data_IF_183527161364
#
_entry.id   IF_183527161364
#
_cell.length_a   1.000
_cell.length_b   1.000
_cell.length_c   1.000
_cell.angle_alpha   90.00
_cell.angle_beta   90.00
_cell.angle_gamma   90.00
#
_symmetry.space_group_name_H-M   'P 1'
#
loop_
_entity.id
_entity.type
_entity.pdbx_description
1 polymer ?
#
# COMPACT_ATOMS: atom_id res chain seq x y z
N UNK A 1 -18.70 19.59 6.28
CA UNK A 1 -18.29 19.15 5.16
C UNK A 1 -17.23 18.08 5.29
N UNK A 2 -18.19 16.51 5.08
CA UNK A 2 -17.63 15.39 6.30
C UNK A 2 -16.74 14.94 5.10
N UNK A 3 -15.39 15.41 5.38
CA UNK A 3 -14.52 14.17 4.78
C UNK A 3 -14.16 13.02 5.32
N UNK A 4 -15.58 11.97 4.35
CA UNK A 4 -14.87 10.85 4.24
C UNK A 4 -14.47 10.22 3.60
N UNK A 5 -12.55 10.39 4.43
CA UNK A 5 -11.37 9.92 3.77
C UNK A 5 -11.91 8.11 4.28
N UNK A 6 -12.67 7.54 3.34
CA UNK A 6 -12.93 6.40 4.05
C UNK A 6 -11.90 5.46 3.81
N UNK A 7 -11.28 5.06 5.19
CA UNK A 7 -10.14 3.41 5.49
C UNK A 7 -10.20 2.70 4.55
N UNK A 8 -10.50 2.75 2.69
CA UNK A 8 -11.35 1.56 2.42
C UNK A 8 -9.63 1.09 1.98
N UNK A 9 -8.44 1.92 1.47
CA UNK A 9 -7.46 1.41 0.87
C UNK A 9 -5.92 0.94 1.55
N UNK A 10 -6.54 1.18 2.96
CA UNK A 10 -4.99 1.11 4.08
C UNK A 10 -5.12 -0.46 4.09
N UNK A 11 -6.55 -1.13 4.48
CA UNK A 11 -6.27 -2.74 4.37
C UNK A 11 -6.17 -3.62 3.59
N UNK A 12 -6.53 -2.79 2.49
CA UNK A 12 -6.17 -4.16 0.85
C UNK A 12 -4.71 -4.09 0.55
N UNK A 13 -4.35 -2.86 1.07
CA UNK A 13 -2.53 -2.68 0.67
C UNK A 13 -1.57 -3.21 1.98
N UNK A 14 -2.20 -3.86 2.60
CA UNK A 14 -1.14 -4.27 4.03
C UNK A 14 -2.19 -5.86 3.75
N UNK A 15 -3.19 -6.59 2.93
CA UNK A 15 -3.64 -7.94 3.37
C UNK A 15 -2.55 -8.70 2.08
N UNK A 16 -2.02 -7.61 1.21
CA UNK A 16 -0.86 -7.77 0.42
C UNK A 16 -0.07 -9.04 1.39
N UNK A 17 -0.10 -9.31 2.56
CA UNK A 17 0.82 -9.93 3.12
C UNK A 17 0.12 -9.99 4.78
N UNK A 18 -1.40 -10.47 4.91
CA UNK A 18 -2.05 -10.98 6.28
C UNK A 18 -3.60 -10.43 6.09
N UNK A 19 -3.69 -10.82 7.44
CA UNK A 19 -5.42 -10.50 6.95
C UNK A 19 -5.76 -9.29 6.91
N UNK A 20 -6.80 -8.47 6.40
CA UNK A 20 -6.61 -7.58 6.09
C UNK A 20 -7.79 -6.46 8.07
N UNK A 21 -8.23 -8.23 8.47
CA UNK A 21 -9.11 -7.84 9.67
C UNK A 21 -8.55 -7.32 11.09
N UNK A 22 -7.02 -8.28 10.88
CA UNK A 22 -6.60 -8.47 11.74
C UNK A 22 -4.69 -7.91 11.25
N UNK A 23 -4.68 -6.44 12.28
CA UNK A 23 -3.34 -5.64 11.78
C UNK A 23 -2.12 -6.33 12.69
N UNK A 24 -2.46 -7.31 13.43
CA UNK A 24 -0.81 -7.76 13.67
C UNK A 24 -0.11 -8.85 13.18
N UNK A 25 -1.35 -9.17 12.17
CA UNK A 25 -0.88 -10.43 11.35
C UNK A 25 -0.15 -9.89 9.54
N UNK A 26 0.05 -8.49 9.57
CA UNK A 26 -0.10 -7.55 8.48
C UNK A 26 1.60 -7.63 8.52
N UNK A 27 2.22 -8.23 7.51
CA UNK A 27 3.63 -7.90 7.03
C UNK A 27 3.57 -6.23 6.60
N UNK A 28 3.88 -5.51 7.24
CA UNK A 28 3.91 -3.65 6.99
C UNK A 28 5.22 -3.44 6.00
N UNK A 29 4.77 -3.89 4.72
CA UNK A 29 6.29 -3.65 3.80
C UNK A 29 6.39 -2.27 3.31
N UNK A 30 5.17 -1.06 3.43
CA UNK A 30 5.40 0.16 2.38
C UNK A 30 5.09 1.23 3.76
N UNK A 31 5.06 0.94 5.01
CA UNK A 31 4.34 1.67 5.79
C UNK A 31 5.29 1.81 6.86
N UNK A 32 5.60 2.74 8.41
CA UNK A 32 6.35 2.12 9.04
C UNK A 32 5.23 2.11 10.13
N UNK A 33 5.59 1.48 12.06
CA UNK A 33 4.34 0.91 13.06
C UNK A 33 3.72 1.84 12.78
N UNK A 34 4.12 3.75 12.71
CA UNK A 34 3.18 4.36 12.75
C UNK A 34 2.07 4.73 12.73
N UNK A 35 1.53 3.89 11.59
CA UNK A 35 -0.10 3.63 10.73
C UNK A 35 -1.01 3.29 11.99
N UNK A 36 -0.38 3.01 12.45
CA UNK A 36 -1.53 2.89 14.02
C UNK A 36 -2.00 4.14 14.35
N UNK A 37 -1.29 4.68 14.70
CA UNK A 37 -1.57 6.29 15.06
C UNK A 37 -2.56 7.16 13.33
N UNK A 38 -2.41 6.97 12.45
CA UNK A 38 -2.57 7.27 11.44
C UNK A 38 -4.40 6.73 11.28
N UNK A 39 -4.25 5.42 11.44
CA UNK A 39 -5.33 4.86 11.36
C UNK A 39 -6.71 5.28 12.62
N UNK A 40 -5.54 5.61 14.05
CA UNK A 40 -6.58 6.44 14.86
C UNK A 40 -6.94 7.80 14.79
N UNK A 41 -6.81 8.18 13.87
CA UNK A 41 -6.79 9.65 13.15
C UNK A 41 -5.71 10.81 13.93
N UNK A 42 -4.68 10.10 14.91
CA UNK A 42 -3.49 10.75 15.34
C UNK A 42 -2.55 11.31 14.26
N UNK A 43 -2.29 11.11 12.87
CA UNK A 43 -1.37 11.19 12.40
C UNK A 43 -1.68 10.74 10.93
N UNK A 44 -1.25 11.62 10.13
CA UNK A 44 -1.62 11.51 8.63
C UNK A 44 -0.82 10.48 7.79
N UNK A 45 -1.74 9.95 7.13
CA UNK A 45 -1.55 8.28 6.56
C UNK A 45 0.04 8.72 5.86
N UNK A 46 0.23 9.94 4.90
CA UNK A 46 1.51 9.88 4.07
C UNK A 46 2.77 9.85 5.23
N UNK A 47 2.58 10.76 6.41
CA UNK A 47 4.03 10.81 7.10
C UNK A 47 4.57 9.40 7.61
N UNK A 48 3.27 8.28 7.22
CA UNK A 48 3.66 6.90 7.80
C UNK A 48 4.41 6.00 6.58
N UNK A 49 4.47 6.36 5.76
CA UNK A 49 5.30 6.11 4.38
C UNK A 49 6.72 5.57 4.55
N UNK A 50 6.98 4.32 4.46
CA UNK A 50 8.19 3.86 4.23
C UNK A 50 9.12 4.19 3.38
N UNK A 51 9.64 5.11 2.34
CA UNK A 51 10.14 5.42 1.28
C UNK A 51 10.95 4.24 0.79
N UNK A 52 12.07 3.50 1.67
CA UNK A 52 13.17 2.49 1.48
C UNK A 52 12.44 1.15 1.28
N UNK A 53 10.98 1.48 1.57
CA UNK A 53 10.70 -0.11 1.63
C UNK A 53 9.39 0.14 0.45
N UNK A 54 9.11 1.07 -0.21
CA UNK A 54 8.62 1.29 -1.51
C UNK A 54 8.67 0.33 -2.67
N UNK A 55 9.69 0.32 -2.98
CA UNK A 55 10.49 -0.50 -4.60
C UNK A 55 10.05 -1.92 -4.18
N UNK A 56 9.98 -1.97 -2.53
CA UNK A 56 9.60 -3.71 -2.28
C UNK A 56 8.27 -4.09 -2.79
N UNK A 57 7.42 -3.15 -2.29
CA UNK A 57 5.64 -3.18 -2.24
C UNK A 57 5.90 -3.21 -3.39
N UNK A 58 6.14 -2.39 -4.33
CA UNK A 58 5.75 -2.44 -5.81
C UNK A 58 5.88 -3.25 -6.75
N UNK A 59 7.27 -4.12 -6.40
CA UNK A 59 7.92 -5.41 -7.00
C UNK A 59 6.81 -6.52 -6.74
N UNK A 60 6.60 -7.07 -5.37
CA UNK A 60 5.83 -7.57 -5.17
C UNK A 60 4.22 -7.94 -5.71
N UNK A 61 3.61 -6.58 -6.30
CA UNK A 61 2.37 -6.17 -7.55
C UNK A 61 2.98 -7.30 -8.70
N UNK A 62 4.07 -6.89 -8.83
CA UNK A 62 4.35 -7.29 -10.72
C UNK A 62 4.47 -8.94 -10.69
N UNK A 63 4.23 -9.25 -11.87
CA UNK A 63 4.30 -10.89 -12.27
C UNK A 63 5.90 -11.14 -11.87
N UNK A 64 7.01 -11.05 -11.66
CA UNK A 64 8.37 -11.35 -11.27
C UNK A 64 8.45 -11.20 -9.76
N UNK A 65 7.50 -10.72 -8.91
CA UNK A 65 7.12 -10.57 -7.48
C UNK A 65 8.23 -9.94 -7.27
N UNK A 66 8.87 -9.70 -5.89
CA UNK A 66 9.79 -9.08 -4.97
C UNK A 66 10.51 -10.59 -4.05
N UNK A 67 11.93 -10.45 -4.79
CA UNK A 67 12.75 -11.80 -4.24
C UNK A 67 11.84 -13.38 -4.69
N UNK A 68 11.75 -13.05 -5.77
CA UNK A 68 10.96 -14.32 -6.90
C UNK A 68 9.07 -14.24 -5.88
N UNK A 69 8.82 -13.86 -4.73
CA UNK A 69 7.54 -14.39 -4.55
C UNK A 69 7.07 -13.20 -4.93
N UNK A 70 5.38 -13.46 -5.43
CA UNK A 70 4.31 -12.24 -5.81
C UNK A 70 3.30 -12.40 -4.76
N UNK A 71 2.54 -11.56 -4.57
CA UNK A 71 1.11 -11.11 -3.87
C UNK A 71 -0.08 -12.33 -4.83
N UNK A 72 -0.11 -13.07 -3.79
CA UNK A 72 -1.18 -13.91 -4.29
C UNK A 72 -3.16 -13.57 -3.63
N UNK A 73 -3.45 -12.76 -4.61
CA UNK A 73 -4.55 -11.42 -4.75
C UNK A 73 -5.15 -12.17 -5.59
N UNK A 74 -6.63 -11.48 -5.49
CA UNK A 74 -7.30 -11.24 -7.29
C UNK A 74 -7.24 -10.02 -7.77
N UNK A 75 -6.78 -10.39 -9.51
CA UNK A 75 -6.63 -9.15 -10.78
C UNK A 75 -7.36 -8.10 -9.97
N UNK A 76 -7.96 -7.82 -9.43
CA UNK A 76 -9.10 -6.65 -9.14
C UNK A 76 -8.33 -6.26 -8.06
N UNK A 77 -7.86 -6.60 -6.74
CA UNK A 77 -7.15 -6.20 -5.66
C UNK A 77 -5.75 -6.25 -5.68
N UNK A 78 -5.34 -6.81 -6.68
CA UNK A 78 -3.96 -6.25 -7.00
C UNK A 78 -4.26 -4.81 -7.94
N UNK A 79 -5.00 -4.63 -8.49
CA UNK A 79 -4.73 -3.32 -8.78
C UNK A 79 -5.37 -2.18 -8.27
N UNK A 80 -6.50 -3.05 -7.09
CA UNK A 80 -6.93 -1.46 -5.86
C UNK A 80 -5.76 -1.32 -5.41
N UNK A 81 -4.29 -2.31 -4.98
CA UNK A 81 -3.34 -2.05 -4.43
C UNK A 81 -2.56 -1.40 -5.13
N UNK A 82 -2.42 -1.20 -6.24
CA UNK A 82 -1.47 -0.46 -7.28
C UNK A 82 -1.59 1.18 -7.52
N UNK A 83 -3.02 1.03 -7.54
CA UNK A 83 -3.76 1.93 -7.51
C UNK A 83 -3.49 3.04 -6.04
N UNK A 84 -3.52 2.56 -4.74
CA UNK A 84 -3.13 3.05 -3.48
C UNK A 84 -1.44 3.39 -3.74
N UNK A 85 -1.03 2.19 -3.97
CA UNK A 85 0.49 2.67 -4.13
C UNK A 85 1.26 4.06 -5.39
N UNK A 86 0.57 4.02 -6.08
CA UNK A 86 0.11 5.17 -6.89
C UNK A 86 -0.10 6.56 -6.36
N UNK A 87 -0.81 6.60 -5.43
CA UNK A 87 -1.43 7.82 -4.93
C UNK A 87 -0.29 8.23 -4.35
N UNK A 88 0.42 7.62 -3.53
CA UNK A 88 1.29 7.58 -2.66
C UNK A 88 2.41 8.78 -3.11
N UNK A 89 2.95 8.00 -4.22
CA UNK A 89 3.74 8.79 -5.72
C UNK A 89 3.38 9.95 -5.45
N UNK A 90 2.04 10.02 -6.17
CA UNK A 90 1.19 11.21 -7.04
C UNK A 90 1.53 12.50 -5.58
N UNK A 91 0.70 11.98 -4.30
CA UNK A 91 1.08 13.02 -3.22
C UNK A 91 2.29 13.43 -2.46
N UNK A 92 3.27 12.45 -2.96
CA UNK A 92 4.80 12.86 -2.42
C UNK A 92 5.29 14.05 -3.68
N UNK A 93 4.71 14.29 -4.81
CA UNK A 93 5.16 14.82 -6.02
C UNK A 93 6.90 13.83 -6.54
N UNK A 94 6.30 12.73 -6.52
CA UNK A 94 6.99 11.83 -6.96
C UNK A 94 6.66 11.06 -8.01
N UNK A 95 7.53 10.60 -8.99
CA UNK A 95 7.21 10.22 -10.82
C UNK A 95 6.55 8.64 -9.96
N UNK A 96 5.12 8.10 -10.71
CA UNK A 96 4.90 6.90 -10.53
C UNK A 96 5.74 5.50 -11.13
N UNK A 97 5.96 4.74 -10.36
CA UNK A 97 6.90 3.52 -11.36
C UNK A 97 6.23 2.94 -12.58
N UNK A 98 6.74 2.81 -13.80
CA UNK A 98 5.82 2.11 -14.87
C UNK A 98 5.33 0.69 -14.29
N UNK A 99 5.85 0.42 -13.29
CA UNK A 99 5.33 -1.15 -12.83
C UNK A 99 4.22 -0.97 -12.07
N UNK A 100 3.64 0.26 -11.76
CA UNK A 100 2.46 0.24 -11.60
C UNK A 100 1.27 0.56 -12.82
N UNK A 101 1.92 1.92 -13.20
CA UNK A 101 1.39 2.25 -14.62
C UNK A 101 1.16 1.32 -15.48
N UNK A 102 1.27 -0.14 -15.32
CA UNK A 102 0.88 -1.53 -16.23
C UNK A 102 -0.31 -2.25 -15.81
N UNK A 103 -0.28 -1.65 -14.58
CA UNK A 103 -1.31 -2.43 -13.39
C UNK A 103 -2.75 -1.22 -13.52
N UNK A 104 -2.60 -0.25 -13.78
CA UNK A 104 -3.80 0.74 -13.51
C UNK A 104 -4.54 1.45 -14.68
#
# INVERSE_FOLDING_TARGET
>A
MTRDYRLSTTKEAFAIVGAPEDPETWKLPHHTRAIFRALQGRLDIEKTVNWDRMPAAVAALSRGGYRGERVQADPEEIIKAARHLARHYEKADKRVPDTLGVLI
#
